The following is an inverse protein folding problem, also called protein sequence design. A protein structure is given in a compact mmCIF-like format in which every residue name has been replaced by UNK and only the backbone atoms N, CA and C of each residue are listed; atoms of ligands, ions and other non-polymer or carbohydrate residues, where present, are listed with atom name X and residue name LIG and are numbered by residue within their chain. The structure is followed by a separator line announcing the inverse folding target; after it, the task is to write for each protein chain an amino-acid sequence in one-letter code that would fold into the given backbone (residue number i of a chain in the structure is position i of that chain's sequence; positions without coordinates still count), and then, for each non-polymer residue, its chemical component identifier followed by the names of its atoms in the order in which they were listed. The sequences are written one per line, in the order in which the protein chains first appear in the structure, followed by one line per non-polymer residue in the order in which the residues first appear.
data_IF_263392237944
#
_entry.id   IF_263392237944
#
_cell.length_a   1.000
_cell.length_b   1.000
_cell.length_c   1.000
_cell.angle_alpha   90.00
_cell.angle_beta   90.00
_cell.angle_gamma   90.00
#
_symmetry.space_group_name_H-M   'P 1'
#
loop_
_entity.id
_entity.type
_entity.pdbx_description
1 polymer ?
#
# COMPACT_ATOMS: atom_id res chain seq x y z
N UNK A 1 -11.16 -52.42 -33.71
CA UNK A 1 -12.49 -51.45 -32.50
C UNK A 1 -11.67 -50.24 -33.36
N UNK A 2 -12.48 -48.83 -33.82
CA UNK A 2 -12.06 -48.06 -34.96
C UNK A 2 -12.02 -46.85 -33.10
N UNK A 3 -10.98 -46.36 -33.02
CA UNK A 3 -11.19 -45.43 -31.99
C UNK A 3 -11.47 -44.02 -33.43
N UNK A 4 -12.87 -43.42 -32.93
CA UNK A 4 -13.55 -42.87 -33.55
C UNK A 4 -13.59 -41.46 -32.52
N UNK A 5 -12.19 -40.58 -33.45
CA UNK A 5 -11.98 -39.27 -32.80
C UNK A 5 -13.83 -38.22 -32.91
N UNK A 6 -14.37 -38.32 -31.73
CA UNK A 6 -15.42 -37.24 -31.62
C UNK A 6 -14.54 -36.14 -31.57
N UNK A 7 -14.47 -35.30 -32.75
CA UNK A 7 -13.89 -34.09 -32.82
C UNK A 7 -15.06 -33.30 -31.87
N UNK A 8 -15.25 -33.24 -30.71
CA UNK A 8 -15.98 -31.99 -30.07
C UNK A 8 -15.42 -30.90 -30.37
N UNK A 9 -16.46 -30.19 -31.15
CA UNK A 9 -16.30 -28.81 -31.14
C UNK A 9 -16.77 -27.71 -30.61
N UNK A 10 -15.44 -27.56 -29.59
CA UNK A 10 -15.74 -26.68 -28.45
C UNK A 10 -16.53 -25.16 -29.15
N UNK A 11 -17.98 -25.10 -28.48
CA UNK A 11 -18.81 -24.36 -28.98
C UNK A 11 -18.52 -23.11 -28.20
N UNK A 12 -18.27 -22.32 -28.04
CA UNK A 12 -17.95 -20.91 -27.49
C UNK A 12 -19.46 -19.83 -27.86
N UNK A 13 -20.16 -19.57 -26.73
CA UNK A 13 -21.28 -18.50 -27.34
C UNK A 13 -20.95 -17.09 -26.43
N UNK A 14 -20.48 -16.46 -26.68
CA UNK A 14 -20.21 -14.68 -25.84
C UNK A 14 -21.48 -13.92 -25.96
N UNK A 15 -22.11 -13.78 -25.08
CA UNK A 15 -23.48 -13.07 -25.41
C UNK A 15 -24.95 -13.73 -25.77
N UNK A 16 -24.74 -15.17 -26.38
CA UNK A 16 -25.81 -16.27 -26.72
C UNK A 16 -25.50 -16.24 -28.10
N UNK A 17 -24.23 -15.71 -28.70
CA UNK A 17 -24.07 -15.75 -30.49
C UNK A 17 -23.44 -16.80 -30.42
N UNK A 18 -23.18 -17.41 -30.96
CA UNK A 18 -22.33 -18.60 -31.35
C UNK A 18 -20.89 -18.48 -32.26
N UNK A 19 -19.97 -18.49 -31.83
CA UNK A 19 -18.63 -18.33 -32.63
C UNK A 19 -18.58 -19.49 -33.19
N UNK A 20 -17.93 -19.18 -34.72
CA UNK A 20 -17.44 -20.45 -35.58
C UNK A 20 -16.46 -21.16 -34.90
N UNK A 21 -16.80 -22.58 -34.94
CA UNK A 21 -15.77 -23.61 -34.36
C UNK A 21 -14.19 -23.59 -35.35
N UNK A 22 -13.58 -23.89 -33.86
CA UNK A 22 -12.35 -23.11 -33.69
C UNK A 22 -11.45 -24.90 -33.53
N UNK A 23 -10.60 -25.18 -33.99
CA UNK A 23 -9.74 -26.55 -33.44
C UNK A 23 -8.81 -26.34 -32.23
N UNK A 24 -8.77 -25.21 -31.84
CA UNK A 24 -7.84 -25.07 -31.11
C UNK A 24 -8.35 -23.26 -30.56
N UNK A 25 -8.52 -23.42 -29.30
CA UNK A 25 -8.83 -22.13 -28.44
C UNK A 25 -8.36 -22.05 -27.54
N UNK A 26 -6.75 -20.86 -27.21
CA UNK A 26 -6.36 -20.58 -26.29
C UNK A 26 -6.87 -19.72 -25.76
N UNK A 27 -6.65 -19.65 -24.56
CA UNK A 27 -7.38 -19.03 -23.29
C UNK A 27 -6.19 -18.83 -22.72
N UNK A 28 -5.72 -17.36 -22.71
CA UNK A 28 -4.68 -16.79 -21.86
C UNK A 28 -4.80 -16.14 -20.70
N UNK A 29 -4.47 -16.17 -19.36
CA UNK A 29 -5.23 -15.64 -18.53
C UNK A 29 -4.12 -14.47 -18.66
N UNK A 30 -4.64 -13.40 -18.23
CA UNK A 30 -4.37 -11.77 -18.16
C UNK A 30 -3.67 -11.95 -16.82
N UNK A 31 -3.64 -10.51 -16.00
CA UNK A 31 -4.15 -10.02 -14.72
C UNK A 31 -4.93 -10.01 -14.06
N UNK A 32 -5.55 -10.56 -13.31
CA UNK A 32 -6.67 -10.63 -12.46
C UNK A 32 -7.54 -11.61 -12.74
N UNK A 33 -7.05 -12.59 -14.27
CA UNK A 33 -7.81 -13.92 -14.48
C UNK A 33 -7.43 -14.82 -14.23
N UNK A 34 -8.23 -16.01 -13.27
CA UNK A 34 -8.21 -17.14 -13.36
C UNK A 34 -8.95 -18.07 -13.96
N UNK A 35 -8.05 -18.79 -14.43
CA UNK A 35 -8.54 -20.16 -14.83
C UNK A 35 -9.20 -21.17 -14.78
N UNK A 36 -10.46 -22.12 -14.74
CA UNK A 36 -10.29 -22.97 -13.61
C UNK A 36 -10.75 -24.04 -14.94
N UNK A 37 -10.42 -25.35 -14.47
CA UNK A 37 -11.62 -26.55 -15.59
C UNK A 37 -12.00 -27.40 -14.59
N UNK A 38 -12.78 -28.24 -14.68
CA UNK A 38 -13.66 -28.84 -13.66
C UNK A 38 -14.62 -29.79 -15.36
N UNK A 39 -14.36 -31.13 -14.61
CA UNK A 39 -14.52 -32.10 -15.53
C UNK A 39 -15.81 -33.17 -14.47
N UNK A 40 -17.26 -32.70 -14.73
CA UNK A 40 -18.15 -33.69 -14.90
C UNK A 40 -19.30 -34.24 -15.60
N UNK A 41 -19.50 -35.22 -15.78
CA UNK A 41 -20.99 -35.91 -16.64
C UNK A 41 -20.20 -35.69 -17.97
N UNK A 42 -19.14 -36.20 -18.51
CA UNK A 42 -18.49 -35.97 -19.81
C UNK A 42 -18.37 -34.34 -20.24
N UNK A 43 -18.87 -33.17 -19.54
CA UNK A 43 -19.02 -31.98 -19.38
C UNK A 43 -17.37 -31.43 -18.99
N UNK A 44 -16.68 -30.70 -20.08
CA UNK A 44 -15.81 -29.64 -19.23
C UNK A 44 -15.97 -28.74 -19.15
N UNK A 45 -16.45 -28.04 -18.55
CA UNK A 45 -16.11 -26.71 -18.34
C UNK A 45 -15.18 -25.73 -17.98
N UNK A 46 -14.70 -24.75 -18.49
CA UNK A 46 -13.63 -23.62 -18.46
C UNK A 46 -14.65 -22.58 -17.45
N UNK A 47 -13.98 -22.19 -16.51
CA UNK A 47 -14.50 -21.14 -15.58
C UNK A 47 -13.16 -19.95 -15.85
N UNK A 48 -13.76 -18.89 -16.65
CA UNK A 48 -13.02 -17.77 -16.51
C UNK A 48 -13.64 -16.65 -15.29
N UNK A 49 -12.86 -16.79 -14.12
CA UNK A 49 -13.15 -15.82 -13.36
C UNK A 49 -12.05 -14.18 -13.50
N UNK A 50 -12.79 -13.24 -13.73
CA UNK A 50 -12.23 -12.02 -13.42
C UNK A 50 -11.72 -12.02 -12.32
N UNK A 51 -10.72 -11.44 -11.72
CA UNK A 51 -10.65 -11.25 -10.56
C UNK A 51 -11.33 -9.72 -9.98
N UNK A 52 -11.65 -9.09 -9.28
CA UNK A 52 -12.31 -8.00 -9.41
C UNK A 52 -11.29 -7.11 -10.21
N UNK A 53 -11.52 -7.18 -11.26
CA UNK A 53 -11.04 -5.82 -11.96
C UNK A 53 -11.78 -4.62 -11.52
N UNK A 54 -11.11 -4.04 -10.87
CA UNK A 54 -11.16 -2.58 -10.43
C UNK A 54 -9.77 -2.22 -11.38
N UNK A 55 -10.23 -1.34 -12.53
CA UNK A 55 -9.65 -0.77 -13.08
C UNK A 55 -8.27 -0.11 -12.54
N UNK A 56 -8.36 -0.23 -10.94
CA UNK A 56 -7.01 0.33 -10.04
C UNK A 56 -5.95 -0.22 -9.40
N UNK A 57 -6.55 -1.77 -9.70
CA UNK A 57 -5.24 -2.69 -9.03
C UNK A 57 -5.95 -2.70 -7.40
N UNK A 58 -4.92 -3.22 -6.40
CA UNK A 58 -5.19 -3.45 -5.39
C UNK A 58 -4.61 -2.11 -4.49
N UNK A 59 -4.95 -1.41 -3.41
CA UNK A 59 -4.99 -0.37 -2.66
C UNK A 59 -5.06 -0.40 -1.20
N UNK A 60 -4.41 0.59 -0.35
CA UNK A 60 -4.92 0.55 0.85
C UNK A 60 -4.43 2.18 1.06
N UNK A 61 -5.65 2.50 1.76
CA UNK A 61 -4.93 3.84 2.52
C UNK A 61 -5.15 3.80 4.11
N UNK A 62 -3.69 4.42 4.86
CA UNK A 62 -3.74 4.32 6.36
C UNK A 62 -3.57 5.54 6.82
N UNK A 63 -3.68 6.17 8.29
CA UNK A 63 -3.59 7.21 8.88
C UNK A 63 -3.13 6.77 10.06
N UNK A 64 -2.55 8.18 11.25
CA UNK A 64 -2.61 8.25 12.43
C UNK A 64 -3.09 9.40 12.98
N UNK A 65 -4.10 9.02 13.71
CA UNK A 65 -4.97 10.19 14.37
C UNK A 65 -4.10 10.78 15.81
N UNK A 66 -2.80 9.72 16.31
CA UNK A 66 -1.47 10.03 17.40
C UNK A 66 -0.86 10.48 16.56
N UNK A 67 0.37 11.34 17.34
CA UNK A 67 1.45 12.52 17.31
C UNK A 67 2.26 11.05 17.35
N UNK A 68 3.48 11.06 16.75
CA UNK A 68 5.05 10.29 16.22
C UNK A 68 6.07 11.16 17.50
N UNK A 69 6.28 10.26 18.06
CA UNK A 69 6.87 11.35 19.56
C UNK A 69 8.29 10.74 19.26
N UNK A 70 9.78 11.00 19.48
CA UNK A 70 10.98 9.99 19.52
C UNK A 70 11.28 10.02 20.79
N UNK A 71 11.44 9.01 21.93
CA UNK A 71 11.70 9.48 23.25
C UNK A 71 13.51 10.15 23.25
N UNK A 72 14.25 9.60 22.21
CA UNK A 72 15.50 9.48 22.42
C UNK A 72 16.40 10.23 20.82
N UNK A 73 16.83 10.42 20.77
CA UNK A 73 17.78 11.06 19.44
C UNK A 73 18.95 9.85 18.61
N UNK A 74 19.11 8.74 19.07
CA UNK A 74 20.02 7.79 19.29
C UNK A 74 19.59 6.13 18.76
N UNK A 75 17.73 5.90 18.99
CA UNK A 75 17.16 5.09 18.50
C UNK A 75 15.86 5.78 16.57
N UNK A 76 15.90 4.42 16.11
CA UNK A 76 14.48 4.49 15.10
C UNK A 76 13.71 4.42 16.20
N UNK A 77 11.97 5.44 15.64
CA UNK A 77 11.09 4.60 15.49
C UNK A 77 10.58 4.11 14.69
N UNK A 78 9.71 3.27 14.27
CA UNK A 78 8.55 2.60 13.60
C UNK A 78 7.12 3.91 14.36
N UNK A 79 6.50 4.44 12.65
CA UNK A 79 5.42 4.90 12.74
C UNK A 79 4.21 3.76 13.05
N UNK A 80 3.24 4.43 13.78
CA UNK A 80 1.89 3.96 13.67
C UNK A 80 1.13 4.33 13.40
N UNK A 81 0.06 3.25 12.73
CA UNK A 81 -1.16 4.08 12.07
C UNK A 81 -2.47 3.49 12.82
N UNK A 82 -3.30 3.99 13.10
CA UNK A 82 -4.43 4.03 14.10
C UNK A 82 -5.76 3.80 13.46
N UNK A 83 -6.06 3.72 12.08
CA UNK A 83 -6.98 4.25 11.10
C UNK A 83 -6.44 3.68 9.57
N UNK A 84 -7.54 3.17 9.09
CA UNK A 84 -7.57 2.65 7.94
C UNK A 84 -8.58 2.81 7.24
N UNK A 85 -8.79 2.82 5.64
CA UNK A 85 -9.86 2.75 4.74
C UNK A 85 -10.89 1.80 4.85
N UNK A 86 -11.92 2.18 5.00
CA UNK A 86 -12.79 0.72 5.13
C UNK A 86 -13.09 -0.27 4.08
N UNK A 87 -12.90 0.49 2.64
CA UNK A 87 -12.18 -0.29 1.48
C UNK A 87 -11.36 -0.63 1.17
N UNK A 88 -10.64 -0.40 1.92
CA UNK A 88 -9.07 -1.17 1.15
C UNK A 88 -8.89 -2.91 0.77
N UNK A 89 -8.59 -2.59 -0.20
CA UNK A 89 -8.37 -4.07 -1.21
C UNK A 89 -6.94 -4.65 -1.41
N UNK A 90 -6.66 -5.83 -0.80
CA UNK A 90 -5.53 -6.60 -0.94
C UNK A 90 -4.20 -5.93 -0.12
N UNK A 91 -4.50 -4.82 0.72
CA UNK A 91 -3.71 -4.11 2.01
C UNK A 91 -4.66 -4.06 2.35
N UNK A 92 -3.53 -4.33 3.74
CA UNK A 92 -3.96 -3.92 5.30
C UNK A 92 -3.29 -4.09 5.87
N UNK A 93 -3.54 -3.15 7.45
CA UNK A 93 -2.74 -2.51 8.66
C UNK A 93 -2.55 -4.07 9.52
N UNK A 94 -1.92 -4.30 9.57
CA UNK A 94 -1.54 -5.13 10.58
C UNK A 94 -0.22 -4.59 11.87
N UNK A 95 -0.86 -5.15 13.62
CA UNK A 95 0.16 -4.87 14.62
C UNK A 95 -0.29 -3.04 14.47
N UNK A 96 -0.81 -2.63 14.05
CA UNK A 96 -0.53 -1.22 14.11
C UNK A 96 0.47 -0.20 13.44
N UNK A 97 1.58 -0.98 12.95
CA UNK A 97 2.52 -0.43 12.19
C UNK A 97 3.25 -1.39 10.81
N UNK A 98 2.80 -2.36 10.80
CA UNK A 98 2.54 -3.24 9.62
C UNK A 98 1.81 -3.23 8.12
N UNK A 99 2.15 -2.27 7.11
CA UNK A 99 1.13 -2.10 5.88
C UNK A 99 1.66 -4.00 4.85
N UNK A 100 0.30 -4.60 5.27
CA UNK A 100 0.78 -6.13 4.99
C UNK A 100 0.03 -6.13 3.58
N UNK A 101 0.80 -7.04 2.12
CA UNK A 101 0.31 -7.34 1.35
C UNK A 101 -0.34 -8.57 0.89
N UNK A 102 -1.63 -8.76 0.15
CA UNK A 102 -1.73 -9.81 0.18
C UNK A 102 -1.77 -10.65 -1.05
N UNK A 103 -1.40 -9.49 -2.11
CA UNK A 103 -0.75 -9.94 -3.19
C UNK A 103 0.19 -9.55 -3.67
N UNK A 104 1.07 -10.35 -4.75
CA UNK A 104 2.64 -10.30 -5.58
C UNK A 104 1.91 -8.93 -6.28
N UNK A 105 3.48 -8.03 -6.44
CA UNK A 105 3.31 -6.98 -7.90
C UNK A 105 4.42 -5.88 -6.88
N UNK A 106 4.18 -5.09 -7.72
CA UNK A 106 4.85 -3.59 -7.91
C UNK A 106 3.70 -2.56 -7.39
N UNK A 107 4.30 -2.10 -5.79
CA UNK A 107 3.04 -1.38 -5.51
C UNK A 107 4.20 0.08 -5.28
N UNK A 108 3.30 1.44 -5.81
CA UNK A 108 3.69 2.35 -5.45
C UNK A 108 2.73 2.87 -4.34
N UNK A 109 4.14 3.35 -3.10
CA UNK A 109 3.60 3.36 -1.81
C UNK A 109 4.06 4.92 -1.27
N UNK A 110 3.43 5.25 -1.00
CA UNK A 110 3.30 7.01 -0.23
C UNK A 110 3.13 7.86 0.72
N UNK A 111 3.75 8.27 1.35
CA UNK A 111 3.44 9.04 2.71
C UNK A 111 3.57 10.70 2.57
N UNK A 112 2.45 10.97 3.75
CA UNK A 112 2.37 12.06 4.11
C UNK A 112 2.85 12.46 5.13
N UNK A 113 3.76 13.22 6.06
CA UNK A 113 3.77 12.99 7.30
C UNK A 113 3.70 14.76 7.83
N UNK A 114 3.02 15.54 8.73
CA UNK A 114 3.03 16.83 9.09
C UNK A 114 3.87 17.16 10.64
N UNK A 115 5.19 17.16 10.00
CA UNK A 115 6.53 17.71 10.67
C UNK A 115 6.03 18.58 11.47
N UNK A 116 6.21 18.71 12.89
CA UNK A 116 6.93 19.95 13.77
C UNK A 116 7.85 20.23 14.29
N UNK A 117 8.49 21.33 15.06
CA UNK A 117 9.76 21.59 15.56
C UNK A 117 9.16 22.71 16.85
N UNK A 118 9.18 22.58 18.08
CA UNK A 118 8.93 22.67 19.04
C UNK A 118 10.33 23.77 18.98
N UNK A 119 11.40 23.64 19.17
CA UNK A 119 12.92 24.35 19.51
C UNK A 119 12.92 25.52 18.78
N UNK A 120 13.83 26.21 19.39
CA UNK A 120 14.13 27.50 18.74
C UNK A 120 15.43 27.47 17.65
N UNK A 121 15.44 26.09 17.65
CA UNK A 121 16.72 25.77 16.63
C UNK A 121 16.34 24.88 15.62
N UNK A 122 16.99 24.96 14.31
CA UNK A 122 16.27 23.99 12.99
C UNK A 122 16.83 22.39 13.76
N UNK A 123 16.04 21.70 13.49
CA UNK A 123 16.53 20.37 13.62
C UNK A 123 16.08 19.43 12.93
N UNK A 124 16.66 18.42 12.54
CA UNK A 124 16.41 17.19 11.15
C UNK A 124 15.38 16.09 11.73
N UNK A 125 14.56 15.47 10.85
CA UNK A 125 14.21 14.37 10.45
C UNK A 125 14.47 12.94 9.24
N UNK A 126 15.07 11.76 9.97
CA UNK A 126 15.25 10.83 8.94
C UNK A 126 14.02 10.05 8.65
N UNK A 127 13.51 10.20 7.32
CA UNK A 127 12.04 8.90 7.59
C UNK A 127 12.69 8.29 6.27
N UNK A 128 11.83 6.92 6.47
CA UNK A 128 12.57 5.32 5.66
C UNK A 128 11.63 4.43 5.40
N UNK A 129 11.77 3.60 4.99
CA UNK A 129 10.68 2.56 4.87
C UNK A 129 11.58 1.61 5.06
N UNK A 130 11.01 0.39 5.97
CA UNK A 130 11.77 -1.23 6.34
C UNK A 130 10.80 -2.03 5.64
N UNK A 131 11.26 -2.92 5.32
CA UNK A 131 10.47 -4.52 4.80
C UNK A 131 10.64 -5.62 6.17
N UNK A 132 9.74 -6.23 5.99
CA UNK A 132 9.86 -7.40 6.83
C UNK A 132 10.55 -7.28 8.21
N UNK A 133 10.48 -6.43 9.12
CA UNK A 133 11.21 -6.01 10.39
C UNK A 133 12.39 -6.75 10.68
N UNK A 134 13.11 -6.90 9.76
CA UNK A 134 14.55 -7.66 9.51
C UNK A 134 15.52 -6.70 10.34
N UNK A 135 15.40 -5.90 11.34
CA UNK A 135 15.92 -4.62 12.01
C UNK A 135 16.38 -3.75 10.62
N UNK A 136 18.09 -3.44 11.01
CA UNK A 136 18.68 -2.65 9.91
C UNK A 136 18.78 -3.57 8.75
N UNK A 137 18.54 -4.62 8.63
CA UNK A 137 18.77 -5.17 7.18
C UNK A 137 17.58 -5.42 6.54
N UNK A 138 16.36 -4.61 6.89
CA UNK A 138 15.16 -4.82 6.04
C UNK A 138 15.04 -3.57 5.77
N UNK A 139 15.59 -2.25 6.13
CA UNK A 139 15.75 -1.15 5.79
C UNK A 139 15.89 -0.93 3.99
N UNK A 140 14.67 -0.93 3.34
CA UNK A 140 14.76 -0.71 2.07
C UNK A 140 15.80 0.45 2.08
N UNK A 141 16.84 -0.30 0.25
CA UNK A 141 17.73 1.08 -0.06
C UNK A 141 17.21 2.16 -0.28
N UNK A 142 18.05 3.40 -0.45
CA UNK A 142 17.57 4.34 -0.95
C UNK A 142 15.93 5.23 -0.93
N UNK A 143 15.42 4.17 0.06
CA UNK A 143 13.86 5.12 0.67
C UNK A 143 14.05 6.09 1.39
N UNK A 144 15.41 6.65 2.19
CA UNK A 144 15.40 7.28 2.99
C UNK A 144 15.05 9.06 2.54
N UNK A 145 14.60 9.71 3.07
CA UNK A 145 14.13 10.95 2.71
C UNK A 145 14.95 11.91 4.29
N UNK A 146 16.43 12.92 4.40
CA UNK A 146 16.42 13.67 5.43
C UNK A 146 15.68 15.03 5.11
N UNK A 147 15.16 15.53 6.50
CA UNK A 147 14.70 17.13 6.17
C UNK A 147 14.95 17.61 7.49
N UNK A 148 15.33 18.79 7.00
CA UNK A 148 15.38 20.12 8.34
C UNK A 148 14.20 20.75 8.79
N UNK A 149 13.81 20.55 9.69
CA UNK A 149 12.11 20.94 9.90
C UNK A 149 12.55 22.80 10.89
N UNK A 150 12.01 24.09 10.14
CA UNK A 150 11.95 24.76 10.68
C UNK A 150 12.00 25.38 12.01
N UNK A 151 12.81 26.33 12.90
CA UNK A 151 12.50 26.35 14.47
C UNK A 151 11.35 27.07 14.66
N UNK A 152 10.78 26.99 16.03
CA UNK A 152 9.77 27.26 16.23
C UNK A 152 10.27 29.18 16.13
N UNK A 153 9.62 30.03 16.23
CA UNK A 153 9.47 31.81 16.17
C UNK A 153 8.85 32.44 16.46
N UNK A 154 8.35 33.08 17.73
CA UNK A 154 7.63 33.86 18.20
C UNK A 154 6.30 33.17 18.34
N UNK A 155 6.45 32.27 19.62
CA UNK A 155 5.80 31.12 19.73
C UNK A 155 5.07 30.35 19.00
N UNK A 156 5.49 30.58 17.71
CA UNK A 156 4.70 29.47 16.88
C UNK A 156 5.83 28.32 15.97
N UNK A 157 5.62 27.16 16.26
CA UNK A 157 6.18 25.93 16.17
C UNK A 157 6.75 25.91 14.70
N UNK A 158 7.57 25.45 14.40
CA UNK A 158 8.41 25.23 12.65
C UNK A 158 7.66 24.46 12.24
N UNK A 159 7.05 24.36 11.05
CA UNK A 159 5.83 23.14 10.62
C UNK A 159 6.55 23.23 8.77
N UNK A 160 6.15 21.93 8.69
CA UNK A 160 6.62 21.49 7.19
C UNK A 160 5.72 20.09 6.62
N UNK A 161 5.31 19.89 5.69
CA UNK A 161 5.21 18.76 5.03
C UNK A 161 6.27 18.04 4.40
N UNK A 162 6.11 16.75 4.67
CA UNK A 162 7.32 15.92 4.34
C UNK A 162 5.88 14.72 3.15
N UNK A 163 6.39 14.92 1.68
CA UNK A 163 6.11 13.92 1.22
C UNK A 163 7.03 13.31 0.08
N UNK A 164 6.43 12.01 0.27
CA UNK A 164 7.25 10.81 -1.15
C UNK A 164 6.90 9.87 -1.53
N UNK A 165 7.15 9.23 -2.06
CA UNK A 165 7.24 7.97 -3.13
C UNK A 165 8.06 7.10 -3.25
N UNK A 166 8.08 5.70 -3.12
CA UNK A 166 8.91 4.54 -3.71
C UNK A 166 7.70 3.52 -4.36
N UNK A 167 8.39 2.94 -5.18
CA UNK A 167 8.10 1.89 -5.64
C UNK A 167 8.26 0.20 -5.18
N UNK A 168 7.65 -0.57 -4.76
CA UNK A 168 8.45 -1.55 -4.02
C UNK A 168 7.87 -2.77 -5.08
N UNK A 169 8.97 -4.28 -5.08
CA UNK A 169 7.92 -5.31 -5.56
C UNK A 169 7.74 -6.56 -3.91
N UNK A 170 6.37 -6.38 -4.08
CA UNK A 170 6.31 -7.41 -2.71
C UNK A 170 5.45 -8.65 -3.52
N UNK A 171 6.47 -9.93 -2.25
CA UNK A 171 5.30 -11.28 -2.39
C UNK A 171 3.93 -10.75 -0.86
N UNK A 172 3.16 -12.06 -1.57
CA UNK A 172 1.85 -12.27 -0.64
C UNK A 172 2.31 -12.35 1.00
N UNK A 173 1.72 -11.88 1.90
CA UNK A 173 2.35 -11.58 3.43
C UNK A 173 3.63 -10.84 3.53
N UNK A 174 4.28 -9.92 2.41
CA UNK A 174 5.22 -9.36 2.53
C UNK A 174 4.58 -8.09 3.61
N UNK A 175 5.34 -7.08 3.99
CA UNK A 175 4.55 -5.64 4.86
C UNK A 175 5.67 -4.69 4.81
N UNK A 176 5.89 -3.72 4.35
CA UNK A 176 6.21 -2.25 4.90
C UNK A 176 6.05 -1.26 5.82
N UNK A 177 6.93 -1.20 6.95
CA UNK A 177 6.89 0.27 7.63
C UNK A 177 7.41 1.34 7.41
N UNK A 178 6.77 1.97 8.04
CA UNK A 178 7.32 3.58 8.36
C UNK A 178 8.17 3.64 9.31
N UNK A 179 9.91 3.74 9.19
CA UNK A 179 10.57 4.35 10.63
C UNK A 179 11.09 5.96 10.28
N UNK A 180 11.16 6.00 11.45
CA UNK A 180 11.85 7.56 11.73
C UNK A 180 12.97 7.96 13.03
N UNK A 181 14.02 8.89 12.75
CA UNK A 181 14.73 8.88 13.17
C UNK A 181 15.00 10.59 13.48
N UNK A 182 15.16 11.05 14.64
CA UNK A 182 15.17 12.70 14.73
C UNK A 182 16.51 13.29 15.52
N UNK A 183 17.14 14.70 14.99
CA UNK A 183 18.10 15.03 15.68
C UNK A 183 17.94 15.46 16.89
N UNK A 184 16.63 15.55 17.15
CA UNK A 184 15.71 16.57 18.40
C UNK A 184 14.66 16.07 19.09
N UNK A 185 14.45 15.70 20.23
CA UNK A 185 13.40 14.90 20.58
C UNK A 185 12.05 15.94 20.61
N UNK A 186 12.45 17.55 20.01
CA UNK A 186 11.33 18.51 20.03
C UNK A 186 10.62 18.60 18.66
N UNK A 187 11.49 17.53 17.67
CA UNK A 187 10.87 17.23 16.36
C UNK A 187 9.91 16.17 17.02
N UNK A 188 8.53 16.20 15.71
CA UNK A 188 7.43 15.17 15.94
C UNK A 188 6.65 14.79 14.76
N UNK A 189 5.94 14.58 14.71
CA UNK A 189 4.70 14.21 13.45
C UNK A 189 3.29 13.99 14.37
N UNK A 190 3.22 15.23 13.93
CA UNK A 190 1.74 16.15 14.82
C UNK A 190 0.53 15.98 14.08
N UNK A 191 -0.51 15.17 14.92
CA UNK A 191 -1.67 15.28 14.56
C UNK A 191 -2.73 16.99 14.76
N UNK A 192 -3.01 17.27 14.09
CA UNK A 192 -3.79 18.92 13.86
C UNK A 192 -5.20 18.76 14.42
N UNK A 193 -5.58 18.93 15.12
CA UNK A 193 -7.38 18.73 15.45
C UNK A 193 -7.87 19.87 14.27
N UNK A 194 -9.30 19.72 14.18
CA UNK A 194 -10.17 19.51 13.60
C UNK A 194 -10.35 21.96 13.76
N UNK A 195 -10.36 22.61 12.83
CA UNK A 195 -10.67 24.00 13.44
C UNK A 195 -12.20 24.24 13.04
N UNK A 196 -12.13 25.53 14.02
CA UNK A 196 -13.91 25.81 14.16
C UNK A 196 -14.33 27.32 13.27
N UNK A 197 -13.18 27.48 12.92
CA UNK A 197 -13.15 28.94 12.05
C UNK A 197 -12.06 29.25 11.42
N UNK A 198 -12.24 29.11 10.31
CA UNK A 198 -13.28 28.25 9.80
C UNK A 198 -13.58 26.90 9.74
N UNK A 199 -14.12 25.94 10.14
CA UNK A 199 -14.31 24.41 10.13
C UNK A 199 -13.34 24.13 8.88
N UNK A 200 -12.39 23.11 9.69
CA UNK A 200 -11.59 22.49 8.97
C UNK A 200 -11.62 20.90 9.21
N UNK A 201 -11.74 20.11 8.59
CA UNK A 201 -10.95 18.69 8.86
C UNK A 201 -9.68 18.37 9.49
N UNK A 202 -9.82 17.24 10.95
CA UNK A 202 -8.16 17.34 11.53
C UNK A 202 -7.47 16.89 10.02
N UNK A 203 -5.99 16.90 10.69
CA UNK A 203 -4.86 16.27 9.53
C UNK A 203 -4.29 15.56 11.00
N UNK A 204 -4.28 13.96 10.16
CA UNK A 204 -3.17 13.32 10.83
C UNK A 204 -2.12 13.57 10.29
N UNK A 205 -1.13 12.84 11.83
CA UNK A 205 0.00 12.99 11.99
C UNK A 205 0.97 12.30 10.57
N UNK A 206 0.53 11.17 10.43
CA UNK A 206 1.23 10.58 9.16
C UNK A 206 -0.07 10.08 8.12
N UNK A 207 0.06 10.23 6.93
CA UNK A 207 -0.99 9.12 6.07
C UNK A 207 0.02 8.38 5.08
N UNK A 208 -0.21 7.33 5.47
CA UNK A 208 0.33 6.36 3.75
C UNK A 208 -1.37 6.00 3.23
N UNK A 209 -0.42 5.63 1.36
CA UNK A 209 -1.45 5.07 0.39
C UNK A 209 -0.48 3.84 0.04
N UNK A 210 -1.04 2.86 -0.38
CA UNK A 210 0.10 2.03 -1.49
C UNK A 210 -1.22 1.57 -2.43
N UNK A 211 -0.59 1.62 -3.57
CA UNK A 211 -1.56 1.11 -4.63
C UNK A 211 -0.62 0.52 -5.73
N UNK A 212 -1.08 -0.80 -6.07
CA UNK A 212 -0.29 -1.66 -6.88
C UNK A 212 -0.55 -0.82 -8.29
N UNK A 213 0.77 -0.94 -9.19
CA UNK A 213 0.93 -0.47 -10.48
C UNK A 213 1.59 -1.13 -11.79
#
# INVERSE_FOLDING_TARGET
MSLQRIADVLKLKLNGTLFKSQSNLDIVGGRNITLAQTEANNLSTVTVTAGKAGVWGYFGEFWSTGSQVAANTTTSYTCTFTDAYANNDGVRLANGTQITFDHVGKYNIQISCQLINTAAQIHDITVWFRKNNQGDVGNIADSASFVSVPNSHGGIDGRLILAYNIIEDVLPGDYVEVVYAVTNTAVSMQTIAAGTTPTTPRSPSIILTATQV
#
